data_IF_349428136950
#
_entry.id   IF_349428136950
#
_cell.length_a   1.000
_cell.length_b   1.000
_cell.length_c   1.000
_cell.angle_alpha   90.00
_cell.angle_beta   90.00
_cell.angle_gamma   90.00
#
_symmetry.space_group_name_H-M   'P 1'
#
loop_
_entity.id
_entity.type
_entity.pdbx_description
1 polymer ?
#
# COMPACT_ATOMS: atom_id res chain seq x y z
N UNK A 1 -23.66 16.66 11.88
CA UNK A 1 -23.05 16.23 10.20
C UNK A 1 -24.07 17.10 9.12
N UNK A 2 -23.07 18.21 8.16
CA UNK A 2 -23.97 18.80 6.95
C UNK A 2 -24.25 18.00 5.80
N UNK A 3 -24.68 17.40 4.98
CA UNK A 3 -24.41 16.90 4.02
C UNK A 3 -24.37 18.46 2.32
N UNK A 4 -23.31 17.60 1.82
CA UNK A 4 -22.40 18.42 0.93
C UNK A 4 -23.23 18.20 -0.55
N UNK A 5 -23.46 19.29 -1.82
CA UNK A 5 -23.51 18.84 -3.30
C UNK A 5 -22.70 18.29 -4.11
N UNK A 6 -22.13 16.99 -3.17
CA UNK A 6 -20.90 16.37 -4.05
C UNK A 6 -21.18 15.06 -3.69
N UNK A 7 -21.30 14.51 -4.55
CA UNK A 7 -20.82 12.36 -4.54
C UNK A 7 -20.06 12.37 -3.29
N UNK A 8 -20.19 11.38 -2.55
CA UNK A 8 -19.47 10.75 -2.00
C UNK A 8 -18.83 9.35 -2.24
N UNK A 9 -17.34 10.18 -2.75
CA UNK A 9 -16.21 8.79 -2.93
C UNK A 9 -16.09 7.36 -2.25
N UNK A 10 -16.59 6.53 -2.90
CA UNK A 10 -15.87 5.12 -2.17
C UNK A 10 -14.61 4.55 -2.73
N UNK A 11 -13.54 3.91 -2.17
CA UNK A 11 -12.36 2.92 -2.46
C UNK A 11 -13.27 1.57 -2.37
N UNK A 12 -13.58 0.86 -3.58
CA UNK A 12 -14.04 -0.48 -4.30
C UNK A 12 -12.98 -1.60 -4.45
N UNK A 13 -12.72 -2.39 -3.22
CA UNK A 13 -12.26 -3.75 -3.69
C UNK A 13 -12.74 -4.79 -4.28
N UNK A 14 -11.90 -4.95 -5.81
CA UNK A 14 -12.96 -5.60 -6.24
C UNK A 14 -12.22 -6.96 -6.70
N UNK A 15 -11.01 -7.28 -6.23
CA UNK A 15 -10.07 -8.61 -5.86
C UNK A 15 -9.58 -8.79 -4.62
N UNK A 16 -9.34 -9.70 -3.82
CA UNK A 16 -9.03 -9.76 -2.67
C UNK A 16 -7.53 -10.00 -2.55
N UNK A 17 -7.63 -8.88 -1.24
CA UNK A 17 -5.71 -8.56 -0.86
C UNK A 17 -5.89 -9.12 0.30
N UNK A 18 -4.14 -9.52 0.45
CA UNK A 18 -3.79 -10.39 1.65
C UNK A 18 -2.92 -9.95 2.05
N UNK A 19 -2.55 -9.51 3.35
CA UNK A 19 -1.58 -9.15 4.22
C UNK A 19 -1.30 -10.82 4.87
N UNK A 20 0.39 -11.05 4.99
CA UNK A 20 0.76 -12.04 6.29
C UNK A 20 2.13 -11.72 6.80
N UNK A 21 2.13 -11.65 7.71
CA UNK A 21 3.52 -11.45 8.80
C UNK A 21 3.66 -12.89 9.98
N UNK A 22 4.30 -14.24 9.02
CA UNK A 22 4.31 -15.16 9.76
C UNK A 22 4.98 -15.11 10.96
N UNK A 23 6.02 -14.48 11.10
CA UNK A 23 7.11 -14.60 12.55
C UNK A 23 6.00 -14.03 13.49
N UNK A 24 4.70 -13.28 13.16
CA UNK A 24 4.04 -12.54 14.67
C UNK A 24 2.56 -13.11 14.11
N UNK A 25 2.21 -14.38 13.35
CA UNK A 25 1.40 -14.75 13.18
C UNK A 25 0.17 -14.16 12.61
N UNK A 26 0.38 -12.56 12.17
CA UNK A 26 -0.40 -12.02 11.70
C UNK A 26 -1.29 -12.28 10.61
N UNK A 27 -2.56 -12.46 10.30
CA UNK A 27 -2.59 -12.84 8.90
C UNK A 27 -4.34 -11.69 8.64
N UNK A 28 -4.65 -10.83 7.49
CA UNK A 28 -4.98 -10.10 7.23
C UNK A 28 -5.69 -10.60 6.16
N UNK A 29 -6.99 -10.63 5.62
CA UNK A 29 -7.50 -10.41 4.30
C UNK A 29 -8.52 -9.56 3.92
N UNK A 30 -8.71 -8.95 2.69
CA UNK A 30 -9.80 -8.02 2.48
C UNK A 30 -10.30 -8.91 1.26
N UNK A 31 -11.56 -8.92 1.41
CA UNK A 31 -12.52 -9.48 0.38
C UNK A 31 -13.14 -8.48 -0.12
N UNK A 32 -13.59 -8.72 -1.69
CA UNK A 32 -14.68 -7.56 -2.12
C UNK A 32 -15.86 -7.98 -1.43
N UNK A 33 -16.78 -6.69 -1.07
CA UNK A 33 -17.83 -6.83 -0.20
C UNK A 33 -18.32 -5.22 -0.99
N UNK A 34 -19.96 -5.16 -1.12
CA UNK A 34 -21.22 -4.03 -1.58
C UNK A 34 -20.71 -2.57 -0.08
N UNK A 35 -20.76 -3.62 1.15
CA UNK A 35 -20.79 -3.02 2.53
C UNK A 35 -19.45 -3.02 2.99
N UNK A 36 -19.22 -2.29 4.23
CA UNK A 36 -18.13 -2.18 4.93
C UNK A 36 -18.25 -2.95 6.35
N UNK A 37 -17.38 -4.04 5.77
CA UNK A 37 -17.50 -4.99 7.10
C UNK A 37 -16.24 -4.95 7.95
N UNK A 38 -16.13 -5.90 9.15
CA UNK A 38 -14.80 -6.32 9.51
C UNK A 38 -15.23 -7.31 10.92
N UNK A 39 -14.49 -8.61 10.23
CA UNK A 39 -14.19 -9.54 11.42
C UNK A 39 -12.89 -9.47 11.79
N UNK A 40 -12.55 -9.15 13.44
CA UNK A 40 -11.35 -9.24 13.93
C UNK A 40 -11.53 -10.06 15.47
N UNK A 41 -10.13 -11.09 14.97
CA UNK A 41 -9.46 -12.23 16.14
C UNK A 41 -8.19 -11.85 16.90
N UNK A 42 -8.66 -11.70 17.79
CA UNK A 42 -6.79 -11.85 19.17
C UNK A 42 -7.23 -12.76 19.44
N UNK A 43 -5.44 -14.11 19.59
CA UNK A 43 -5.71 -14.79 20.29
C UNK A 43 -4.31 -14.25 21.38
N UNK A 44 -4.69 -14.36 22.90
CA UNK A 44 -4.01 -13.94 23.50
C UNK A 44 -3.33 -15.11 24.52
N UNK A 45 -2.46 -15.59 24.81
CA UNK A 45 -2.02 -16.84 26.23
C UNK A 45 -2.52 -16.27 27.26
N UNK A 46 -2.73 -15.08 27.47
CA UNK A 46 -3.50 -14.72 28.55
C UNK A 46 -4.83 -15.37 29.12
N UNK A 47 -4.64 -16.42 30.13
CA UNK A 47 -6.29 -17.09 30.66
C UNK A 47 -7.48 -15.89 30.58
N UNK A 48 -7.50 -14.63 30.96
CA UNK A 48 -8.40 -13.38 30.77
C UNK A 48 -9.03 -13.32 29.58
N UNK A 49 -8.43 -13.27 28.87
CA UNK A 49 -8.56 -12.76 27.56
C UNK A 49 -8.79 -13.66 26.79
N UNK A 50 -8.14 -14.84 26.40
CA UNK A 50 -7.69 -15.85 25.82
C UNK A 50 -8.39 -15.93 24.14
N UNK A 51 -8.83 -16.24 23.34
CA UNK A 51 -9.31 -16.66 22.14
C UNK A 51 -10.18 -15.23 22.05
N UNK A 52 -10.70 -14.21 21.45
CA UNK A 52 -11.76 -14.06 21.19
C UNK A 52 -11.77 -13.33 19.59
N UNK A 53 -13.37 -13.57 19.48
CA UNK A 53 -13.50 -12.66 18.41
C UNK A 53 -14.80 -11.61 17.93
N UNK A 54 -14.41 -11.01 16.84
CA UNK A 54 -16.11 -9.86 17.08
C UNK A 54 -16.15 -9.94 15.01
N UNK A 55 -17.67 -9.62 14.94
CA UNK A 55 -17.66 -9.16 13.42
C UNK A 55 -18.68 -7.30 13.55
N UNK A 56 -18.70 -6.48 12.84
CA UNK A 56 -19.07 -5.84 12.21
C UNK A 56 -19.69 -6.19 11.15
N UNK A 57 -21.14 -5.67 10.41
CA UNK A 57 -21.54 -6.10 9.16
C UNK A 57 -21.98 -4.44 8.47
N UNK A 58 -22.02 -3.45 9.65
CA UNK A 58 -22.61 -2.11 9.25
C UNK A 58 -21.95 -1.31 10.20
N UNK A 59 -21.22 -0.44 9.47
CA UNK A 59 -20.67 1.00 10.75
C UNK A 59 -21.54 1.84 10.78
N UNK A 60 -22.67 2.12 9.92
CA UNK A 60 -23.77 3.03 10.37
C UNK A 60 -24.87 2.51 11.38
N UNK A 61 -25.17 1.43 11.15
CA UNK A 61 -25.73 0.78 12.14
C UNK A 61 -25.32 0.47 13.45
N UNK A 62 -23.96 -0.25 13.80
CA UNK A 62 -23.65 -0.61 14.97
C UNK A 62 -22.45 0.13 15.66
N UNK A 63 -21.61 0.67 14.88
CA UNK A 63 -20.26 1.37 15.33
C UNK A 63 -20.28 2.36 16.56
N UNK A 64 -21.67 2.85 16.39
CA UNK A 64 -22.13 4.32 17.42
C UNK A 64 -22.32 3.08 19.09
N UNK A 65 -23.36 2.09 18.56
CA UNK A 65 -24.15 1.32 19.60
C UNK A 65 -22.64 0.17 20.29
N UNK A 66 -22.51 -0.39 19.59
CA UNK A 66 -21.96 -2.29 19.35
C UNK A 66 -20.26 -1.58 19.76
N UNK A 67 -19.74 -0.46 19.09
CA UNK A 67 -18.27 -0.70 18.97
C UNK A 67 -17.47 0.56 19.99
N UNK A 68 -18.09 1.47 19.79
CA UNK A 68 -17.50 3.10 20.06
C UNK A 68 -16.90 3.23 21.36
N UNK A 69 -17.62 3.06 22.44
CA UNK A 69 -17.30 2.44 23.94
C UNK A 69 -16.24 1.94 24.30
N UNK A 70 -15.82 0.30 23.67
CA UNK A 70 -14.81 -0.20 23.70
C UNK A 70 -13.25 0.74 24.11
N UNK A 71 -12.99 0.29 25.47
CA UNK A 71 -12.05 1.26 25.75
C UNK A 71 -10.35 0.70 25.44
N UNK A 72 -9.29 1.05 24.91
CA UNK A 72 -7.97 0.92 25.05
C UNK A 72 -8.05 -0.01 26.58
N UNK A 73 -6.46 -0.91 26.05
CA UNK A 73 -6.00 -1.73 27.21
C UNK A 73 -4.68 -1.98 27.19
N UNK A 74 -4.07 -2.38 28.34
CA UNK A 74 -2.55 -3.15 28.37
C UNK A 74 -2.46 -4.00 29.06
N UNK A 75 -1.02 -4.78 29.27
CA UNK A 75 -1.16 -5.73 30.22
C UNK A 75 -0.23 -5.12 31.44
N UNK A 76 -0.54 -5.83 32.82
CA UNK A 76 0.34 -4.89 33.76
C UNK A 76 1.40 -5.17 33.95
N UNK A 77 1.54 -5.88 33.60
CA UNK A 77 3.35 -6.59 32.86
C UNK A 77 3.95 -5.31 32.63
N UNK A 78 3.74 -4.74 31.37
CA UNK A 78 3.78 -3.32 30.75
C UNK A 78 4.10 -2.09 30.95
N UNK A 79 3.06 -1.94 32.01
CA UNK A 79 2.58 -0.43 32.57
C UNK A 79 3.85 0.34 33.08
N UNK A 80 4.57 -0.67 34.30
CA UNK A 80 6.23 -0.02 34.60
C UNK A 80 7.07 0.94 33.47
N UNK A 81 7.21 -0.43 32.48
CA UNK A 81 8.01 -0.58 31.87
C UNK A 81 7.45 1.02 30.91
N UNK A 82 6.12 1.29 30.37
CA UNK A 82 5.80 2.08 29.65
C UNK A 82 5.96 3.44 30.37
N UNK A 83 5.48 3.44 31.75
CA UNK A 83 5.50 4.59 32.02
C UNK A 83 7.62 4.84 32.79
N UNK A 84 8.01 4.23 32.93
CA UNK A 84 9.42 4.84 32.84
C UNK A 84 10.23 5.16 31.64
N UNK A 85 9.59 4.62 30.45
CA UNK A 85 9.83 5.25 29.16
C UNK A 85 9.15 6.67 28.60
N UNK A 86 8.63 7.56 29.75
CA UNK A 86 8.08 8.54 29.53
C UNK A 86 6.71 8.05 28.61
N UNK A 87 6.13 7.27 28.51
CA UNK A 87 4.58 7.07 27.99
C UNK A 87 3.37 6.90 28.85
N UNK A 88 2.68 6.86 28.12
CA UNK A 88 1.47 6.57 29.18
C UNK A 88 0.93 7.57 30.31
N UNK A 89 1.23 8.59 30.26
CA UNK A 89 1.14 9.40 31.06
C UNK A 89 0.10 10.38 31.62
N UNK A 90 -0.72 9.79 30.82
CA UNK A 90 -2.20 10.76 31.58
C UNK A 90 -2.85 9.06 31.63
N UNK A 91 -2.66 7.92 31.22
CA UNK A 91 -2.99 6.88 31.39
C UNK A 91 -3.31 6.80 33.03
N UNK A 92 -4.80 6.21 32.98
CA UNK A 92 -5.61 6.02 34.15
C UNK A 92 -6.66 5.12 34.35
N UNK A 93 -7.36 4.32 35.58
CA UNK A 93 -8.39 3.02 35.52
C UNK A 93 -9.43 3.79 34.99
N UNK A 94 -9.80 4.87 34.74
CA UNK A 94 -10.69 5.73 34.12
C UNK A 94 -10.75 5.44 32.74
N UNK A 95 -9.33 5.52 31.68
CA UNK A 95 -9.75 5.96 30.35
C UNK A 95 -8.80 4.53 29.77
N UNK A 96 -8.77 3.38 30.56
CA UNK A 96 -8.06 1.77 30.08
C UNK A 96 -8.25 1.08 30.66
N UNK A 97 -8.43 -0.24 30.41
CA UNK A 97 -8.26 -1.76 30.75
C UNK A 97 -7.45 -2.18 31.42
N UNK A 98 -6.90 -2.44 32.46
CA UNK A 98 -5.64 -3.03 32.76
C UNK A 98 -5.71 -4.84 33.22
N UNK A 99 -5.08 -5.27 32.27
CA UNK A 99 -5.12 -7.14 32.48
C UNK A 99 -4.52 -7.41 33.06
N UNK A 100 -4.39 -8.46 33.65
CA UNK A 100 -3.59 -8.95 34.62
C UNK A 100 -2.52 -10.03 33.76
N UNK A 101 -1.99 -10.07 33.40
CA UNK A 101 -1.31 -11.22 33.09
C UNK A 101 0.42 -11.76 34.16
N UNK A 102 0.57 -11.37 35.26
CA UNK A 102 1.29 -11.64 36.34
C UNK A 102 0.90 -11.60 37.35
N UNK A 103 1.40 -12.30 38.09
CA UNK A 103 1.17 -11.92 39.94
C UNK A 103 2.13 -10.85 40.10
N UNK A 104 1.74 -10.12 41.01
CA UNK A 104 2.14 -9.14 42.06
C UNK A 104 2.29 -9.38 43.27
N UNK A 105 3.63 -8.84 43.47
CA UNK A 105 3.89 -8.43 45.34
C UNK A 105 3.16 -7.27 45.68
N UNK A 106 2.79 -7.22 46.95
CA UNK A 106 2.44 -6.33 47.68
C UNK A 106 3.02 -4.70 48.08
N UNK A 107 4.42 -5.19 47.55
CA UNK A 107 5.31 -3.91 47.34
C UNK A 107 5.40 -3.56 46.01
N UNK A 108 5.43 -4.15 44.58
CA UNK A 108 4.86 -3.55 43.74
C UNK A 108 3.45 -2.85 43.29
N UNK A 109 2.41 -3.49 44.11
CA UNK A 109 1.54 -2.83 44.05
C UNK A 109 1.04 -1.35 44.64
N UNK A 110 1.89 -1.13 45.29
CA UNK A 110 1.94 0.13 46.16
C UNK A 110 2.77 0.63 45.67
N UNK A 111 4.30 0.55 44.83
CA UNK A 111 4.35 1.60 43.92
C UNK A 111 4.01 1.82 42.61
N UNK A 112 3.47 0.85 42.47
CA UNK A 112 1.91 1.00 41.46
C UNK A 112 1.30 2.24 41.48
N UNK A 113 0.66 1.71 42.91
CA UNK A 113 -0.52 2.99 43.46
C UNK A 113 0.05 4.34 43.29
N UNK A 114 1.49 4.03 43.67
CA UNK A 114 2.47 5.78 44.01
C UNK A 114 2.41 6.59 42.53
N UNK A 115 3.02 5.96 41.71
CA UNK A 115 3.41 5.63 39.85
C UNK A 115 2.11 6.30 39.16
N UNK A 116 0.40 6.30 39.31
CA UNK A 116 -0.26 6.15 38.97
C UNK A 116 -1.40 7.63 40.05
N UNK A 117 -0.81 8.02 40.81
CA UNK A 117 -1.35 8.52 41.57
C UNK A 117 -3.24 8.19 42.14
N UNK A 118 -2.91 6.69 42.36
CA UNK A 118 -4.21 5.87 42.97
C UNK A 118 -4.53 6.04 44.14
N UNK A 119 -5.58 6.87 44.46
CA UNK A 119 -5.93 6.64 45.68
C UNK A 119 -6.97 5.72 46.10
N UNK A 120 -7.55 5.20 45.68
CA UNK A 120 -7.98 3.96 46.06
C UNK A 120 -6.93 2.91 45.85
N UNK A 121 -7.97 2.06 46.91
CA UNK A 121 -7.13 0.26 47.00
C UNK A 121 -6.93 -0.66 45.36
N UNK A 122 -5.65 -0.26 44.97
CA UNK A 122 -5.52 -1.46 44.10
C UNK A 122 -5.79 -2.82 44.10
N UNK A 123 -6.95 -3.67 43.79
CA UNK A 123 -6.95 -4.70 44.08
C UNK A 123 -6.61 -5.77 42.88
N UNK A 124 -5.96 -7.24 43.00
CA UNK A 124 -6.04 -8.05 42.20
C UNK A 124 -7.38 -9.26 42.42
N UNK A 125 -8.50 -8.76 41.12
CA UNK A 125 -9.36 -9.83 40.99
C UNK A 125 -9.26 -11.10 40.56
N UNK A 126 -10.54 -12.03 40.48
CA UNK A 126 -9.98 -12.87 40.06
C UNK A 126 -10.68 -13.27 38.59
N UNK A 127 -11.39 -12.10 37.98
CA UNK A 127 -11.85 -12.15 36.87
C UNK A 127 -10.15 -11.70 35.52
N UNK A 128 -9.23 -11.39 36.42
CA UNK A 128 -8.23 -10.83 35.69
C UNK A 128 -7.68 -9.60 34.90
N UNK A 129 -8.79 -8.28 35.94
CA UNK A 129 -8.96 -7.11 35.58
C UNK A 129 -8.46 -6.02 36.97
N UNK A 130 -7.32 -5.92 36.73
CA UNK A 130 -7.06 -4.93 37.31
C UNK A 130 -8.42 -3.74 38.36
N UNK A 131 -8.57 -4.17 39.27
CA UNK A 131 -9.55 -3.39 40.42
C UNK A 131 -11.04 -4.27 39.88
N UNK A 132 -11.03 -5.08 39.62
CA UNK A 132 -12.59 -5.87 38.73
C UNK A 132 -13.19 -4.89 38.14
N UNK A 133 -12.77 -4.06 37.51
CA UNK A 133 -13.06 -2.69 36.57
C UNK A 133 -14.26 -3.52 35.37
N UNK A 134 -15.60 -3.56 35.66
CA UNK A 134 -16.36 -4.21 34.81
C UNK A 134 -16.11 -3.54 33.60
N UNK A 135 -15.82 -4.39 32.61
CA UNK A 135 -16.20 -4.63 30.90
C UNK A 135 -17.42 -3.83 30.55
N UNK A 136 -17.14 -3.02 29.45
CA UNK A 136 -18.36 -2.45 29.01
C UNK A 136 -18.90 -3.42 28.11
N UNK A 137 -18.21 -4.44 27.65
CA UNK A 137 -18.94 -5.52 27.10
C UNK A 137 -18.17 -6.61 27.25
N UNK A 138 -18.45 -8.08 26.95
CA UNK A 138 -17.88 -9.28 27.25
C UNK A 138 -16.99 -9.10 26.53
N UNK A 139 -16.18 -8.79 25.49
CA UNK A 139 -15.22 -9.20 24.55
C UNK A 139 -15.11 -7.40 24.03
N UNK A 140 -14.91 -6.73 24.78
CA UNK A 140 -14.34 -5.47 24.49
C UNK A 140 -13.34 -4.88 24.13
N UNK A 141 -11.54 -6.00 24.38
CA UNK A 141 -10.96 -6.11 24.00
C UNK A 141 -10.62 -6.24 22.45
N UNK A 142 -11.65 -7.10 22.27
CA UNK A 142 -11.25 -7.44 20.49
C UNK A 142 -12.29 -6.73 19.81
N UNK A 143 -12.94 -5.60 20.33
CA UNK A 143 -14.01 -4.69 19.78
C UNK A 143 -13.22 -3.33 19.73
N UNK A 144 -12.13 -3.02 20.73
CA UNK A 144 -10.84 -1.93 20.73
C UNK A 144 -10.20 -2.23 19.40
N UNK A 145 -9.78 -3.38 19.31
CA UNK A 145 -8.91 -3.71 18.75
C UNK A 145 -9.46 -3.61 17.17
N UNK A 146 -10.85 -3.64 16.62
CA UNK A 146 -12.21 -3.57 15.30
C UNK A 146 -12.11 -2.19 15.37
N UNK A 147 -11.83 -1.30 16.41
CA UNK A 147 -11.81 -0.02 16.38
C UNK A 147 -10.19 0.52 16.19
N UNK A 148 -9.61 0.22 16.16
CA UNK A 148 -8.34 0.48 15.80
C UNK A 148 -7.88 0.08 14.33
N UNK A 149 -8.55 -1.16 14.12
CA UNK A 149 -8.19 -1.28 12.73
C UNK A 149 -9.19 -0.34 12.01
N UNK A 150 -10.56 0.18 12.61
CA UNK A 150 -11.59 1.02 11.67
C UNK A 150 -10.88 2.64 11.55
N UNK A 151 -9.87 2.94 12.63
CA UNK A 151 -9.47 4.01 12.87
C UNK A 151 -8.14 3.88 11.97
N UNK A 152 -7.30 2.97 11.66
CA UNK A 152 -6.13 3.05 10.54
C UNK A 152 -6.53 3.08 9.10
N UNK A 153 -8.08 2.47 9.21
CA UNK A 153 -8.53 2.40 7.65
C UNK A 153 -8.52 3.99 7.23
N UNK A 154 -8.64 4.42 7.92
CA UNK A 154 -9.40 5.92 7.82
C UNK A 154 -8.30 6.83 7.40
N UNK A 155 -6.67 6.30 7.58
CA UNK A 155 -6.00 6.84 6.71
C UNK A 155 -5.64 6.52 5.09
N UNK A 156 -6.88 5.48 4.69
CA UNK A 156 -6.99 5.83 3.09
C UNK A 156 -7.72 7.13 2.76
N UNK A 157 -8.01 7.84 3.43
CA UNK A 157 -8.97 9.08 3.05
C UNK A 157 -10.25 8.90 2.46
N UNK A 158 -10.44 8.23 2.09
CA UNK A 158 -12.07 7.81 1.33
C UNK A 158 -12.66 6.21 2.71
N UNK A 159 -14.07 6.26 2.35
CA UNK A 159 -14.89 4.90 2.54
C UNK A 159 -14.22 4.19 2.03
N UNK A 160 -14.31 2.33 2.49
CA UNK A 160 -14.23 1.59 2.16
C UNK A 160 -15.28 0.25 2.07
N UNK A 161 -15.29 -0.19 0.86
CA UNK A 161 -16.10 -0.98 0.50
C UNK A 161 -15.44 -2.69 0.19
N UNK A 162 -15.68 -3.36 1.43
CA UNK A 162 -14.84 -4.27 1.50
C UNK A 162 -15.32 -5.01 2.63
N UNK A 163 -14.95 -6.29 2.93
CA UNK A 163 -14.97 -7.06 4.39
C UNK A 163 -13.59 -7.18 4.43
N UNK A 164 -12.78 -6.82 5.74
CA UNK A 164 -11.38 -7.13 6.45
C UNK A 164 -11.97 -8.17 7.49
N UNK A 165 -11.23 -8.87 7.43
CA UNK A 165 -10.65 -10.09 7.97
C UNK A 165 -9.39 -10.19 8.92
N UNK A 166 -8.92 -10.12 9.86
CA UNK A 166 -7.87 -9.30 10.59
C UNK A 166 -7.75 -10.15 12.02
N UNK A 167 -6.69 -11.00 12.02
CA UNK A 167 -5.97 -11.89 12.61
C UNK A 167 -4.58 -11.44 13.59
N UNK A 168 -5.31 -11.47 14.94
CA UNK A 168 -4.13 -10.85 15.87
C UNK A 168 -3.01 -9.62 15.06
N UNK A 169 -3.82 -8.45 14.35
CA UNK A 169 -2.95 -7.22 13.65
C UNK A 169 -3.18 -6.41 14.52
N UNK A 170 -2.21 -5.28 14.36
CA UNK A 170 -2.19 -4.15 15.08
C UNK A 170 -1.64 -2.71 14.59
N UNK A 171 -1.13 -1.88 14.74
CA UNK A 171 -1.48 -0.56 13.69
C UNK A 171 -0.34 -0.52 12.70
N UNK A 172 1.17 -1.52 13.09
CA UNK A 172 1.98 -1.15 12.07
C UNK A 172 1.51 -2.31 10.84
N UNK A 173 0.44 -3.12 10.89
CA UNK A 173 0.13 -4.01 10.08
C UNK A 173 -0.91 -3.61 9.37
N UNK A 174 -1.88 -2.93 10.00
CA UNK A 174 -2.81 -1.93 9.68
C UNK A 174 -2.54 -1.34 8.63
N UNK A 175 -1.32 -0.21 8.88
CA UNK A 175 -0.73 0.68 8.29
C UNK A 175 -0.44 -0.16 7.03
N UNK A 176 0.35 -1.02 6.98
CA UNK A 176 0.76 -2.05 5.80
C UNK A 176 -0.52 -2.43 4.91
N UNK A 177 -0.92 -2.87 5.32
CA UNK A 177 -2.61 -3.19 4.65
C UNK A 177 -3.14 -1.97 3.86
N UNK A 178 -3.26 -0.79 4.39
CA UNK A 178 -3.45 1.21 3.97
C UNK A 178 -2.84 0.77 2.93
N UNK A 179 -1.61 0.61 2.90
CA UNK A 179 -0.41 0.82 2.12
C UNK A 179 -0.77 -0.11 0.95
N UNK A 180 -1.52 -1.08 0.62
CA UNK A 180 -1.45 -2.21 0.01
C UNK A 180 -2.98 -2.04 -0.79
N UNK A 181 -3.70 -1.45 0.14
CA UNK A 181 -5.11 -0.91 -0.67
C UNK A 181 -4.78 0.42 -1.40
N UNK A 182 -4.78 1.03 -0.89
CA UNK A 182 -4.06 2.19 -1.57
C UNK A 182 -3.44 2.29 -2.78
N UNK A 183 -2.19 1.17 -3.27
CA UNK A 183 -1.57 0.82 -4.48
C UNK A 183 -2.53 0.07 -5.50
N UNK A 184 -3.32 -0.73 -4.54
CA UNK A 184 -4.17 -1.85 -5.92
C UNK A 184 -5.24 -0.68 -6.27
N UNK A 185 -6.11 0.29 -5.36
CA UNK A 185 -6.64 1.42 -5.80
C UNK A 185 -6.05 2.62 -6.72
N UNK A 186 -5.00 2.81 -6.74
CA UNK A 186 -4.18 3.45 -7.61
C UNK A 186 -4.10 2.93 -8.84
N UNK A 187 -3.70 1.35 -9.10
CA UNK A 187 -3.66 0.74 -10.38
C UNK A 187 -5.29 0.34 -11.02
N UNK A 188 -5.82 0.49 -10.26
CA UNK A 188 -7.41 1.01 -11.10
C UNK A 188 -7.99 1.97 -11.20
N UNK A 189 -7.71 3.37 -11.20
CA UNK A 189 -7.48 4.46 -11.16
C UNK A 189 -6.86 4.59 -12.50
N UNK A 190 -5.74 4.19 -12.83
CA UNK A 190 -5.11 4.39 -13.79
C UNK A 190 -6.11 3.75 -14.88
N UNK A 191 -5.71 1.95 -14.98
CA UNK A 191 -6.83 1.46 -16.47
C UNK A 191 -8.05 1.72 -16.26
N UNK A 192 -8.77 3.08 -15.33
CA UNK A 192 -10.46 2.96 -15.48
C UNK A 192 -9.94 4.63 -16.43
N UNK A 193 -8.86 5.49 -16.15
CA UNK A 193 -9.07 6.38 -16.90
C UNK A 193 -8.64 6.38 -18.22
N UNK A 194 -7.51 5.46 -18.17
CA UNK A 194 -6.81 5.09 -20.00
C UNK A 194 -7.01 3.87 -20.66
N UNK A 195 -7.48 3.13 -19.48
CA UNK A 195 -8.01 1.18 -20.70
C UNK A 195 -9.66 1.77 -21.39
N UNK A 196 -9.03 1.34 -23.04
CA UNK A 196 -10.43 1.39 -23.76
C UNK A 196 -11.00 -0.16 -23.72
N UNK A 197 -10.03 -1.35 -23.07
CA UNK A 197 -11.14 -2.44 -23.57
C UNK A 197 -10.48 -3.03 -22.17
N UNK A 198 -11.43 -4.34 -21.79
CA UNK A 198 -11.22 -5.44 -21.14
C UNK A 198 -10.76 -6.95 -21.27
N UNK A 199 -9.91 -6.46 -22.71
CA UNK A 199 -8.44 -7.33 -23.12
C UNK A 199 -6.95 -7.19 -22.02
N UNK A 200 -7.25 -8.70 -21.42
CA UNK A 200 -6.35 -8.25 -19.97
C UNK A 200 -4.81 -8.92 -20.67
N UNK A 201 -4.97 -8.78 -21.86
CA UNK A 201 -3.10 -9.11 -22.54
C UNK A 201 -2.14 -7.91 -22.55
N UNK A 202 -2.86 -6.80 -22.05
CA UNK A 202 -1.92 -5.31 -21.42
C UNK A 202 -2.39 -4.68 -20.29
N UNK A 203 -1.93 -4.19 -19.80
CA UNK A 203 -2.39 -3.03 -18.87
C UNK A 203 -2.61 -1.70 -19.22
N UNK A 204 -2.23 -1.25 -20.18
CA UNK A 204 -1.86 -0.46 -20.93
C UNK A 204 -1.88 -0.62 -22.70
N UNK A 205 -2.83 -0.87 -23.62
CA UNK A 205 -2.77 -0.27 -24.76
C UNK A 205 -1.95 0.86 -25.29
N UNK A 206 -1.65 0.50 -26.71
CA UNK A 206 -0.80 1.82 -27.78
C UNK A 206 -2.22 3.03 -27.73
N UNK A 207 -3.39 3.10 -27.93
CA UNK A 207 -4.35 4.07 -27.57
C UNK A 207 -4.04 4.80 -25.97
N UNK A 208 -3.75 3.83 -25.11
CA UNK A 208 -4.02 4.41 -23.82
C UNK A 208 -2.70 5.43 -23.63
N UNK A 209 -1.33 4.95 -24.18
CA UNK A 209 -0.19 5.22 -24.32
C UNK A 209 0.07 6.67 -25.19
N UNK A 210 -0.73 6.65 -25.97
CA UNK A 210 -0.71 7.88 -26.72
C UNK A 210 -1.56 9.19 -26.35
N UNK A 211 -2.17 8.80 -24.97
CA UNK A 211 -3.38 9.62 -24.35
C UNK A 211 -2.28 10.00 -23.09
N UNK A 212 -0.81 9.50 -22.74
CA UNK A 212 -0.14 9.48 -21.48
C UNK A 212 1.44 10.27 -22.51
N UNK A 213 1.80 9.49 -23.04
CA UNK A 213 3.01 10.58 -23.86
C UNK A 213 2.72 11.33 -25.00
N UNK A 214 3.70 12.37 -25.15
CA UNK A 214 3.24 13.04 -26.10
C UNK A 214 4.05 12.47 -27.44
N UNK A 215 5.17 11.63 -27.56
CA UNK A 215 5.45 11.08 -28.35
C UNK A 215 4.81 10.51 -29.59
N UNK A 216 4.60 10.55 -31.10
CA UNK A 216 3.91 10.08 -32.11
C UNK A 216 5.36 9.59 -33.33
N UNK A 217 4.65 8.30 -34.07
CA UNK A 217 5.02 8.44 -35.01
C UNK A 217 6.31 9.15 -35.72
N UNK A 218 7.36 9.07 -36.15
CA UNK A 218 8.08 7.58 -35.63
C UNK A 218 8.59 7.77 -34.31
N UNK A 219 8.69 8.18 -33.73
CA UNK A 219 9.40 8.29 -32.29
C UNK A 219 8.63 7.73 -31.17
N UNK A 220 7.10 7.30 -31.24
CA UNK A 220 6.73 6.57 -30.08
C UNK A 220 7.13 5.23 -30.62
N UNK A 221 7.93 4.49 -29.50
CA UNK A 221 8.79 2.90 -30.08
C UNK A 221 7.88 2.21 -29.07
N UNK A 222 6.95 2.35 -28.03
CA UNK A 222 6.46 1.27 -27.04
C UNK A 222 5.20 1.18 -27.68
N UNK A 223 4.73 -0.41 -27.11
CA UNK A 223 3.15 -0.36 -28.11
C UNK A 223 2.38 -1.19 -27.15
N UNK A 224 2.79 -1.35 -25.54
CA UNK A 224 2.27 -1.70 -24.29
C UNK A 224 2.69 -1.70 -23.33
N UNK A 225 1.81 -1.52 -21.86
CA UNK A 225 2.33 -1.62 -20.85
C UNK A 225 2.02 -3.02 -20.31
N UNK A 226 2.44 -3.68 -19.78
CA UNK A 226 1.85 -5.10 -19.67
C UNK A 226 2.01 -5.28 -17.85
N UNK A 227 2.22 -4.65 -17.43
CA UNK A 227 2.45 -4.29 -15.59
C UNK A 227 3.08 -2.54 -15.10
N UNK A 228 2.29 -2.18 -13.89
CA UNK A 228 2.22 -0.89 -14.04
C UNK A 228 2.14 -1.19 -12.36
N UNK A 229 2.97 -0.40 -11.35
CA UNK A 229 2.86 -0.41 -10.21
C UNK A 229 3.40 1.42 -10.12
N UNK A 230 2.26 1.80 -9.44
CA UNK A 230 2.63 3.12 -9.63
C UNK A 230 3.96 3.59 -8.19
N UNK A 231 4.74 4.71 -8.37
CA UNK A 231 5.54 4.65 -7.63
C UNK A 231 6.39 3.45 -7.42
N UNK A 232 7.06 2.75 -8.27
CA UNK A 232 7.67 1.47 -7.75
C UNK A 232 8.01 1.13 -9.28
N UNK A 233 7.51 0.52 -9.88
CA UNK A 233 7.81 0.22 -11.01
C UNK A 233 6.77 0.04 -12.26
N UNK A 234 7.22 -0.25 -13.55
CA UNK A 234 6.44 -0.54 -14.56
C UNK A 234 7.40 -1.43 -15.67
N UNK A 235 6.66 -1.82 -16.48
CA UNK A 235 6.99 -3.03 -17.75
C UNK A 235 5.90 -2.91 -18.72
N UNK A 236 6.90 -2.77 -20.06
CA UNK A 236 6.51 -2.07 -20.91
C UNK A 236 7.00 -3.10 -22.49
N UNK A 237 6.56 -2.95 -23.37
CA UNK A 237 6.67 -4.11 -24.64
C UNK A 237 6.75 -3.03 -26.29
N UNK A 238 8.24 -3.36 -26.31
CA UNK A 238 8.53 -3.48 -27.82
C UNK A 238 8.46 -4.32 -28.97
N UNK A 239 7.73 -4.84 -29.56
CA UNK A 239 7.87 -5.46 -31.05
C UNK A 239 8.78 -4.67 -32.04
N UNK A 240 9.76 -5.47 -32.52
CA UNK A 240 11.08 -4.56 -33.19
C UNK A 240 10.71 -5.08 -34.83
N UNK A 241 9.95 -4.21 -35.64
CA UNK A 241 9.68 -4.52 -36.85
C UNK A 241 10.53 -4.31 -38.09
N UNK A 242 10.57 -4.82 -39.02
CA UNK A 242 11.68 -4.40 -40.08
C UNK A 242 11.40 -3.21 -40.62
N UNK A 243 10.04 -2.72 -41.04
CA UNK A 243 9.42 -2.26 -41.36
C UNK A 243 9.75 -0.67 -40.48
N UNK A 244 10.10 -0.39 -39.50
CA UNK A 244 11.01 0.50 -38.56
C UNK A 244 11.67 1.95 -39.85
N UNK A 245 11.49 2.61 -39.64
CA UNK A 245 12.14 3.66 -40.75
C UNK A 245 13.98 4.03 -40.55
N UNK A 246 14.51 3.64 -38.93
CA UNK A 246 15.57 3.79 -38.71
C UNK A 246 16.61 2.10 -39.51
N UNK A 247 16.04 1.04 -39.59
CA UNK A 247 16.66 0.15 -40.34
C UNK A 247 17.15 0.26 -41.75
N UNK A 248 16.53 0.98 -42.25
CA UNK A 248 16.81 1.81 -43.83
C UNK A 248 18.19 2.65 -43.62
N UNK A 249 18.70 3.09 -42.62
CA UNK A 249 20.25 4.01 -42.10
C UNK A 249 20.96 3.49 -41.36
N UNK A 250 20.08 3.24 -40.19
CA UNK A 250 21.65 2.81 -39.16
C UNK A 250 22.67 1.81 -40.08
N UNK A 251 22.49 0.51 -40.59
CA UNK A 251 23.28 -1.01 -41.38
C UNK A 251 22.63 -1.20 -42.16
N UNK A 252 22.34 -0.87 -43.65
CA UNK A 252 22.16 -1.34 -44.83
C UNK A 252 22.66 -2.66 -45.10
N UNK A 253 21.59 -3.36 -45.26
CA UNK A 253 21.92 -4.97 -45.32
C UNK A 253 21.95 -5.69 -43.87
N UNK A 254 22.06 -4.97 -43.08
CA UNK A 254 22.42 -5.50 -41.24
C UNK A 254 21.02 -5.16 -40.20
N UNK A 255 20.17 -5.34 -40.56
CA UNK A 255 19.29 -4.76 -39.47
C UNK A 255 19.11 -4.94 -38.15
N UNK A 256 20.09 -4.19 -37.41
CA UNK A 256 20.07 -3.39 -35.70
C UNK A 256 19.65 -2.49 -35.41
N UNK A 257 18.86 -2.72 -34.41
CA UNK A 257 18.30 -1.92 -34.27
C UNK A 257 19.12 -0.66 -33.31
N UNK A 258 19.40 0.77 -33.30
CA UNK A 258 20.13 1.45 -32.68
C UNK A 258 20.17 1.13 -31.13
N UNK A 259 21.10 1.22 -30.94
CA UNK A 259 21.01 0.88 -28.83
C UNK A 259 20.74 2.37 -28.21
N UNK A 260 20.16 3.65 -28.49
CA UNK A 260 19.75 4.98 -28.62
C UNK A 260 18.60 4.91 -28.46
N UNK A 261 17.83 4.69 -29.18
CA UNK A 261 16.25 3.79 -29.64
C UNK A 261 15.97 2.86 -28.41
N UNK A 262 16.62 1.90 -28.03
CA UNK A 262 16.58 0.94 -27.02
C UNK A 262 16.66 1.68 -25.55
N UNK A 263 17.79 2.96 -25.78
CA UNK A 263 17.63 3.61 -24.51
C UNK A 263 16.18 4.93 -24.09
N UNK A 264 16.10 5.02 -25.35
CA UNK A 264 14.54 5.69 -25.38
C UNK A 264 13.48 5.10 -25.48
N UNK A 265 13.05 4.21 -25.68
CA UNK A 265 12.11 2.78 -25.54
C UNK A 265 11.88 2.65 -23.93
N UNK A 266 13.06 2.26 -23.57
CA UNK A 266 12.94 2.31 -22.05
C UNK A 266 12.88 3.78 -21.10
N UNK A 267 13.33 4.75 -21.64
CA UNK A 267 12.40 5.68 -21.09
C UNK A 267 11.15 6.25 -21.55
N UNK A 268 11.03 6.20 -22.59
CA UNK A 268 9.60 6.18 -22.85
C UNK A 268 8.33 5.66 -21.61
N UNK A 269 9.21 4.20 -21.61
CA UNK A 269 8.58 3.13 -20.43
C UNK A 269 8.00 3.75 -19.05
N UNK A 270 9.73 4.31 -18.48
CA UNK A 270 9.30 5.27 -17.24
C UNK A 270 8.69 6.30 -17.62
N UNK A 271 9.04 7.06 -18.21
CA UNK A 271 7.98 8.19 -18.67
C UNK A 271 6.46 8.22 -18.33
N UNK A 272 5.94 6.49 -18.11
CA UNK A 272 4.49 6.08 -17.99
C UNK A 272 4.71 5.92 -16.61
N UNK A 273 5.09 5.73 -15.98
CA UNK A 273 5.36 5.49 -14.71
C UNK A 273 5.49 6.97 -13.67
N UNK A 274 6.26 7.59 -14.36
CA UNK A 274 5.86 9.37 -13.92
C UNK A 274 4.50 10.10 -14.18
N UNK A 275 4.37 9.60 -15.21
CA UNK A 275 3.06 10.53 -16.25
C UNK A 275 1.34 10.04 -15.20
N UNK A 276 1.51 8.87 -14.74
CA UNK A 276 0.84 8.28 -14.03
C UNK A 276 0.70 8.30 -12.33
N UNK A 277 1.57 8.81 -11.96
CA UNK A 277 1.95 9.06 -10.27
C UNK A 277 1.15 10.12 -10.24
N UNK A 278 0.11 10.58 -10.00
CA UNK A 278 -0.67 11.88 -9.53
C UNK A 278 -0.03 13.17 -10.26
N UNK A 279 0.27 13.36 -11.85
CA UNK A 279 0.23 14.25 -12.44
C UNK A 279 -0.85 14.29 -13.25
N UNK A 280 -0.91 15.72 -13.87
CA UNK A 280 -1.79 15.75 -14.64
C UNK A 280 -0.64 15.47 -16.30
N UNK A 281 -1.07 14.12 -16.81
CA UNK A 281 -0.29 13.82 -17.61
C UNK A 281 -0.52 14.39 -19.13
N UNK A 282 -1.46 15.29 -19.37
CA UNK A 282 -1.57 15.86 -20.59
C UNK A 282 -0.78 17.31 -20.70
N UNK A 283 -0.69 17.77 -19.32
CA UNK A 283 0.24 19.53 -19.04
C UNK A 283 1.48 18.83 -18.37
N UNK A 284 2.20 17.64 -18.72
CA UNK A 284 3.54 17.75 -18.34
C UNK A 284 4.19 17.29 -19.47
N UNK A 285 5.42 17.06 -19.53
CA UNK A 285 6.14 16.37 -19.95
C UNK A 285 7.80 16.13 -19.04
N UNK A 286 8.50 15.04 -19.57
CA UNK A 286 9.24 14.36 -18.54
C UNK A 286 10.45 14.87 -19.73
N UNK A 287 11.53 15.01 -19.37
CA UNK A 287 12.93 15.17 -20.03
C UNK A 287 14.08 14.46 -19.75
N UNK A 288 14.83 13.70 -20.24
CA UNK A 288 15.84 12.94 -19.91
C UNK A 288 17.21 14.34 -19.58
N UNK A 289 17.54 14.43 -18.35
CA UNK A 289 18.63 15.31 -17.44
C UNK A 289 19.85 14.12 -17.70
N UNK A 290 20.07 12.76 -17.81
CA UNK A 290 21.12 12.12 -17.50
C UNK A 290 20.94 10.59 -17.81
N UNK A 291 22.16 10.34 -18.35
CA UNK A 291 21.92 8.58 -18.00
C UNK A 291 23.11 8.22 -18.00
N UNK A 292 23.11 7.12 -17.08
CA UNK A 292 24.30 6.62 -16.46
C UNK A 292 24.45 5.24 -16.58
N UNK A 293 25.84 4.23 -16.00
CA UNK A 293 26.06 2.97 -16.44
C UNK A 293 24.85 2.00 -17.75
N UNK A 294 25.60 2.64 -18.40
CA UNK A 294 24.69 2.06 -19.71
C UNK A 294 25.36 0.96 -19.88
N UNK A 295 25.25 -0.30 -20.30
CA UNK A 295 25.40 -1.59 -21.11
C UNK A 295 24.42 -2.06 -22.08
N UNK A 296 25.48 -2.13 -23.47
CA UNK A 296 24.69 -3.40 -23.90
C UNK A 296 25.10 -4.34 -24.26
N UNK A 297 24.38 -5.04 -23.81
CA UNK A 297 25.20 -6.89 -24.15
C UNK A 297 25.15 -7.28 -25.35
N UNK A 298 23.50 -7.36 -25.98
CA UNK A 298 23.44 -8.03 -27.37
C UNK A 298 22.85 -7.51 -28.61
N UNK A 299 22.59 -7.97 -29.73
CA UNK A 299 21.69 -6.90 -30.38
C UNK A 299 20.87 -7.10 -30.35
N UNK A 300 19.69 -5.88 -31.19
CA UNK A 300 18.38 -6.26 -30.81
C UNK A 300 18.22 -6.27 -32.39
N UNK A 301 17.25 -7.07 -33.27
CA UNK A 301 17.01 -7.06 -34.51
C UNK A 301 15.65 -7.36 -34.94
N UNK A 302 15.01 -7.28 -36.43
CA UNK A 302 13.85 -7.59 -36.24
C UNK A 302 12.95 -8.69 -36.23
N UNK A 303 12.10 -8.64 -35.49
CA UNK A 303 11.36 -10.52 -34.87
C UNK A 303 11.49 -10.60 -33.60
N UNK A 304 12.27 -9.73 -32.78
CA UNK A 304 12.83 -9.50 -31.25
C UNK A 304 11.35 -8.85 -30.70
N UNK A 305 11.12 -9.31 -29.71
CA UNK A 305 9.99 -8.26 -28.39
C UNK A 305 11.06 -8.34 -26.94
N UNK A 306 11.12 -6.95 -27.14
CA UNK A 306 11.90 -6.16 -26.18
C UNK A 306 10.94 -6.03 -24.95
N UNK A 307 11.29 -6.67 -23.52
CA UNK A 307 10.58 -6.64 -22.85
C UNK A 307 11.21 -5.86 -21.70
N UNK A 308 11.02 -4.20 -21.38
CA UNK A 308 11.44 -3.53 -20.56
C UNK A 308 10.98 -3.44 -18.89
N UNK A 309 11.62 -3.64 -18.49
CA UNK A 309 11.63 -3.33 -16.72
C UNK A 309 11.60 -2.49 -15.97
N UNK A 310 11.58 -0.98 -15.50
CA UNK A 310 11.70 -0.01 -15.24
C UNK A 310 11.21 0.12 -13.93
N UNK A 311 12.28 0.13 -13.02
CA UNK A 311 11.93 0.07 -11.81
C UNK A 311 12.52 1.60 -11.20
N UNK A 312 11.82 2.60 -10.06
CA UNK A 312 11.92 3.76 -9.27
C UNK A 312 12.87 3.82 -8.10
N UNK A 313 13.88 4.07 -8.72
CA UNK A 313 15.21 3.77 -7.48
C UNK A 313 15.34 5.23 -6.93
N UNK A 314 14.67 6.27 -6.99
CA UNK A 314 14.45 7.74 -5.94
C UNK A 314 13.68 8.16 -7.00
N UNK A 315 12.78 9.06 -5.76
CA UNK A 315 11.91 10.42 -6.62
C UNK A 315 11.62 11.13 -5.70
N UNK A 316 12.30 12.61 -6.13
CA UNK A 316 11.91 13.61 -5.42
C UNK A 316 11.41 14.48 -6.61
N UNK A 317 10.87 15.59 -5.57
CA UNK A 317 9.81 16.35 -6.12
C UNK A 317 9.53 16.94 -7.91
N UNK A 318 10.63 17.20 -8.46
CA UNK A 318 10.61 17.15 -9.71
C UNK A 318 11.76 16.06 -10.66
N UNK A 319 12.25 15.61 -9.91
CA UNK A 319 13.63 14.96 -10.72
C UNK A 319 13.44 13.33 -9.93
N UNK A 320 13.41 12.38 -11.04
CA UNK A 320 13.66 11.09 -10.51
C UNK A 320 14.32 10.15 -11.09
N UNK A 321 15.01 8.79 -10.68
CA UNK A 321 16.27 8.32 -10.76
C UNK A 321 15.49 7.06 -11.37
N UNK A 322 15.43 6.18 -12.28
CA UNK A 322 15.09 4.95 -12.50
C UNK A 322 16.26 3.86 -13.02
N UNK A 323 15.94 2.67 -12.77
CA UNK A 323 16.89 1.11 -13.29
C UNK A 323 16.17 0.91 -14.43
N UNK A 324 16.94 0.59 -15.06
CA UNK A 324 16.20 0.22 -16.46
C UNK A 324 16.67 -1.28 -17.21
N UNK A 325 15.81 -2.11 -17.45
CA UNK A 325 17.03 -3.34 -18.15
C UNK A 325 15.41 -3.63 -19.07
N UNK A 326 16.25 -4.04 -20.57
CA UNK A 326 15.67 -4.39 -21.29
C UNK A 326 16.08 -5.98 -21.44
N UNK A 327 15.14 -6.48 -21.86
CA UNK A 327 15.20 -8.37 -21.82
C UNK A 327 14.31 -8.92 -23.55
N UNK A 328 15.06 -9.86 -24.06
CA UNK A 328 14.51 -10.64 -25.44
C UNK A 328 14.95 -11.83 -24.87
N UNK A 329 13.55 -12.64 -24.90
CA UNK A 329 14.25 -14.09 -24.36
C UNK A 329 14.32 -14.66 -23.17
N UNK A 330 14.33 -13.43 -22.16
CA UNK A 330 14.27 -13.79 -20.65
C UNK A 330 16.05 -12.60 -20.53
N UNK A 331 16.62 -12.94 -21.93
CA UNK A 331 18.32 -12.80 -22.12
C UNK A 331 18.37 -10.80 -21.67
N UNK A 332 19.08 -10.74 -20.73
CA UNK A 332 19.05 -8.90 -20.71
C UNK A 332 20.20 -8.73 -21.93
N UNK A 333 19.41 -7.33 -22.76
CA UNK A 333 19.85 -6.97 -24.10
C UNK A 333 20.21 -5.81 -23.58
N UNK A 334 20.23 -4.97 -22.53
CA UNK A 334 20.33 -3.32 -22.73
C UNK A 334 19.89 -3.12 -21.19
N UNK A 335 20.82 -2.80 -20.15
CA UNK A 335 20.66 -1.74 -18.94
C UNK A 335 21.31 -0.23 -18.74
N UNK A 336 20.62 0.23 -17.78
CA UNK A 336 20.65 1.79 -17.59
C UNK A 336 20.18 2.55 -16.74
N UNK A 337 20.57 3.55 -15.67
CA UNK A 337 20.38 4.17 -14.83
C UNK A 337 20.11 5.74 -15.69
N UNK A 338 18.33 5.53 -15.39
CA UNK A 338 17.86 6.89 -16.20
C UNK A 338 17.44 8.31 -14.84
N UNK A 339 17.69 8.97 -15.51
CA UNK A 339 17.28 10.73 -14.88
C UNK A 339 16.69 11.09 -15.47
N UNK A 340 15.12 11.85 -15.31
CA UNK A 340 14.67 12.65 -15.91
C UNK A 340 14.40 13.52 -14.98
N UNK A 341 13.66 14.66 -15.62
CA UNK A 341 12.94 15.71 -14.74
C UNK A 341 11.79 16.17 -15.22
N UNK A 342 10.31 16.45 -14.63
CA UNK A 342 9.16 16.49 -15.01
C UNK A 342 9.17 17.92 -15.14
N UNK A 343 8.60 18.39 -15.95
CA UNK A 343 8.39 20.13 -16.92
C UNK A 343 7.16 20.22 -17.48
N UNK A 344 6.52 21.17 -16.86
CA UNK A 344 5.10 22.07 -17.42
C UNK A 344 5.29 21.87 -19.30
N UNK A 345 4.22 21.93 -19.87
CA UNK A 345 3.83 21.70 -20.88
C UNK A 345 3.32 23.30 -21.48
N UNK A 346 4.49 23.84 -22.21
CA UNK A 346 4.38 24.79 -22.29
C UNK A 346 2.85 25.64 -23.26
#
# INVERSE_FOLDING_TARGET
>A
MQEQDSPRDYLIVDKTITYHEPARGIDIVVFPSDEFRITFMVDYKNPALGTQYTSMYSLHEEFATEFAASRTFCFLSEVEHLWKAGLIKGGSLDNAVVVIDRDMTQTELTDLRKLFGIDTSVTLSNNGILNGKELRYPNEQVRHKALDLIGDLCLLGMPLKAHVMAARSGHAANVELVKLIRKEYKKKLIRSKYAVSDDQSAFLDANAILKILPHRYPFLLVDKIIDLVPQEHVVGIKNVSLNEPFFQGHFPGRPIMPGVLIIEAMAQVGGILMLNTETEADKKLVYFTGIDNVRFRKTVTPGDTIRFEVELAANRRTMCKMIGRALVDNELVCEAELMAAIVDRV
#
